data_IF_705619034062
#
_entry.id   IF_705619034062
#
_cell.length_a   1.000
_cell.length_b   1.000
_cell.length_c   1.000
_cell.angle_alpha   90.00
_cell.angle_beta   90.00
_cell.angle_gamma   90.00
#
_symmetry.space_group_name_H-M   'P 1'
#
loop_
_entity.id
_entity.type
_entity.pdbx_description
1 polymer ?
#
# COMPACT_ATOMS: atom_id res chain seq x y z
N UNK A 1 6.30 -11.97 6.03
CA UNK A 1 4.68 -11.52 5.55
C UNK A 1 4.19 -10.17 6.68
N UNK A 2 3.70 -9.42 6.74
CA UNK A 2 3.45 -8.19 7.31
C UNK A 2 1.82 -8.88 7.97
N UNK A 3 1.51 -8.45 9.24
CA UNK A 3 0.34 -8.56 9.62
C UNK A 3 -0.17 -7.56 9.79
N UNK A 4 -1.47 -6.74 9.21
CA UNK A 4 -2.15 -5.92 9.60
C UNK A 4 -3.44 -5.83 10.71
N UNK A 5 -3.81 -5.49 11.64
CA UNK A 5 -5.01 -5.42 12.74
C UNK A 5 -5.25 -4.06 12.89
N UNK A 6 -6.69 -3.76 12.18
CA UNK A 6 -8.00 -2.54 12.59
C UNK A 6 -8.89 -3.17 13.46
N UNK A 7 -9.40 -2.35 14.41
CA UNK A 7 -10.39 -2.54 15.14
C UNK A 7 -11.53 -2.75 14.33
N UNK A 8 -11.80 -1.96 12.88
CA UNK A 8 -12.66 -2.02 11.57
C UNK A 8 -12.81 -3.72 10.80
N UNK A 9 -11.73 -4.56 11.17
CA UNK A 9 -11.49 -6.04 10.80
C UNK A 9 -11.94 -7.01 11.56
N UNK A 10 -12.26 -6.52 13.19
CA UNK A 10 -12.67 -7.70 14.45
C UNK A 10 -11.75 -8.11 14.84
N UNK A 11 -12.07 -9.53 14.49
CA UNK A 11 -11.44 -11.03 14.40
C UNK A 11 -10.18 -11.08 13.84
N UNK A 12 -10.00 -10.48 12.48
CA UNK A 12 -9.51 -10.68 11.08
C UNK A 12 -8.11 -9.79 11.22
N UNK A 13 -6.90 -10.32 10.86
CA UNK A 13 -5.54 -9.97 10.14
C UNK A 13 -5.30 -10.24 8.87
N UNK A 14 -5.54 -8.85 8.14
CA UNK A 14 -4.84 -8.60 6.98
C UNK A 14 -3.30 -8.71 6.84
N UNK A 15 -3.21 -9.49 5.97
CA UNK A 15 -1.38 -9.92 5.70
C UNK A 15 -1.29 -9.65 4.21
N UNK A 16 -0.18 -8.39 4.48
CA UNK A 16 0.57 -7.90 3.65
C UNK A 16 2.15 -8.46 3.57
N UNK A 17 2.39 -7.90 1.88
CA UNK A 17 3.31 -8.39 1.72
C UNK A 17 3.98 -7.00 0.54
N UNK A 18 5.03 -6.27 1.18
CA UNK A 18 5.34 -5.16 0.28
C UNK A 18 6.38 -5.35 -0.57
N UNK A 19 6.60 -7.22 -1.08
CA UNK A 19 7.55 -7.70 -2.13
C UNK A 19 6.84 -7.30 -3.78
N UNK A 20 5.04 -7.72 -3.01
CA UNK A 20 4.09 -7.48 -4.22
C UNK A 20 3.94 -6.28 -4.91
N UNK A 21 4.40 -5.05 -4.12
CA UNK A 21 3.34 -3.82 -3.95
C UNK A 21 4.11 -3.41 -4.89
N UNK A 22 4.13 -2.40 -6.08
CA UNK A 22 4.32 -1.28 -6.78
C UNK A 22 4.38 0.24 -5.94
N UNK A 23 6.04 0.42 -5.84
CA UNK A 23 6.02 2.06 -5.67
C UNK A 23 6.30 2.56 -6.77
N UNK A 24 5.20 4.22 -6.52
CA UNK A 24 5.61 4.85 -7.63
C UNK A 24 5.85 6.74 -7.17
N UNK A 25 6.32 7.24 -7.75
CA UNK A 25 6.70 9.07 -7.39
C UNK A 25 5.35 9.41 -8.38
N UNK A 26 4.81 10.21 -7.71
CA UNK A 26 4.08 11.36 -8.41
C UNK A 26 4.61 12.20 -9.36
N UNK A 27 4.15 12.09 -10.75
CA UNK A 27 4.98 13.13 -11.16
C UNK A 27 4.44 14.52 -11.63
N UNK A 28 3.67 15.11 -10.63
CA UNK A 28 2.96 16.31 -10.23
C UNK A 28 3.54 16.77 -8.94
N UNK A 29 4.53 15.94 -8.33
CA UNK A 29 4.93 16.23 -6.94
C UNK A 29 5.76 15.52 -6.27
N UNK A 30 6.20 15.53 -5.31
CA UNK A 30 6.92 15.00 -4.50
C UNK A 30 6.68 13.86 -3.58
N UNK A 31 5.11 13.80 -3.88
CA UNK A 31 4.16 12.44 -3.24
C UNK A 31 4.66 10.79 -3.69
N UNK A 32 4.61 10.31 -3.17
CA UNK A 32 5.05 8.73 -3.31
C UNK A 32 3.63 7.80 -3.54
N UNK A 33 2.91 7.03 -4.23
CA UNK A 33 2.21 5.99 -4.06
C UNK A 33 2.64 4.58 -3.49
N UNK A 34 2.12 4.09 -3.11
CA UNK A 34 1.92 2.54 -2.55
C UNK A 34 0.76 1.68 -3.26
N UNK A 35 0.57 1.01 -4.48
CA UNK A 35 -0.59 0.31 -4.83
C UNK A 35 -0.02 -0.76 -4.87
N UNK A 36 -0.86 -1.75 -4.23
CA UNK A 36 -1.00 -3.32 -4.36
C UNK A 36 -2.49 -3.84 -3.96
N UNK A 37 -2.58 -4.83 -3.81
CA UNK A 37 -3.74 -5.95 -3.62
C UNK A 37 -3.43 -6.77 -2.17
N UNK A 38 -4.16 -7.14 -1.46
CA UNK A 38 -4.35 -8.25 -0.61
C UNK A 38 -5.26 -9.24 -0.63
N UNK A 39 -4.67 -10.16 -1.02
CA UNK A 39 -5.59 -11.30 -1.40
C UNK A 39 -6.49 -12.52 -0.34
N UNK A 40 -5.87 -12.23 0.81
CA UNK A 40 -6.10 -13.10 1.94
C UNK A 40 -6.04 -12.32 3.32
N UNK A 41 -7.49 -11.81 4.40
CA UNK A 41 -8.39 -12.69 3.79
C UNK A 41 -9.71 -12.24 3.15
N UNK A 42 -9.39 -10.83 2.86
CA UNK A 42 -10.21 -10.45 1.68
C UNK A 42 -9.63 -9.72 0.61
N UNK A 43 -10.23 -10.00 -0.61
CA UNK A 43 -9.54 -9.26 -2.12
C UNK A 43 -9.45 -8.29 -1.88
N UNK A 44 -8.93 -6.97 -1.00
CA UNK A 44 -8.80 -5.35 -0.85
C UNK A 44 -7.36 -4.91 -2.36
N UNK A 45 -7.62 -3.97 -2.58
CA UNK A 45 -6.95 -2.96 -3.32
C UNK A 45 -7.08 -2.00 -2.78
N UNK A 46 -5.94 -1.44 -2.86
CA UNK A 46 -5.39 0.22 -2.09
C UNK A 46 -3.92 0.65 -2.63
N UNK A 47 -4.80 1.87 -2.66
CA UNK A 47 -3.44 3.08 -3.08
C UNK A 47 -3.18 3.56 -1.64
N UNK A 48 -2.02 3.53 -0.87
CA UNK A 48 -1.19 4.61 -0.15
C UNK A 48 -0.72 5.46 -0.55
N UNK A 49 -0.81 7.30 0.12
CA UNK A 49 -0.40 8.23 -0.34
C UNK A 49 0.41 8.21 0.60
N UNK A 50 1.96 8.62 0.33
CA UNK A 50 2.87 9.25 1.01
C UNK A 50 3.43 10.79 0.90
N UNK A 51 2.80 11.64 2.10
CA UNK A 51 3.52 12.89 1.50
C UNK A 51 4.95 13.41 2.19
N UNK A 52 5.41 14.46 1.98
CA UNK A 52 6.37 14.94 2.75
C UNK A 52 6.52 15.26 4.11
N UNK A 53 5.38 15.41 4.59
CA UNK A 53 4.54 15.71 5.91
C UNK A 53 5.03 14.53 6.80
N UNK A 54 4.64 13.08 6.20
CA UNK A 54 4.45 12.03 6.69
C UNK A 54 5.75 11.16 7.01
N UNK A 55 6.70 11.67 6.58
CA UNK A 55 8.51 11.49 6.49
C UNK A 55 9.11 11.01 7.74
N UNK A 56 8.92 12.53 8.86
CA UNK A 56 9.57 12.17 10.66
C UNK A 56 8.86 10.97 10.96
N UNK A 57 7.50 11.16 11.01
CA UNK A 57 6.64 9.73 11.36
C UNK A 57 7.43 8.52 10.92
N UNK A 58 7.28 8.16 9.98
CA UNK A 58 8.13 6.99 9.09
C UNK A 58 9.10 6.74 10.03
N UNK A 59 10.07 7.59 9.58
CA UNK A 59 11.95 7.67 10.27
C UNK A 59 11.34 7.18 11.78
N UNK A 60 10.70 7.75 12.41
CA UNK A 60 10.95 7.29 13.62
C UNK A 60 10.30 5.99 14.58
N UNK A 61 9.05 6.09 13.35
CA UNK A 61 8.90 3.85 13.51
C UNK A 61 9.73 3.58 13.23
N UNK A 62 10.84 3.48 11.94
CA UNK A 62 11.80 2.75 11.64
C UNK A 62 13.14 2.67 12.26
N UNK A 63 13.51 4.08 12.49
CA UNK A 63 14.63 4.07 14.33
C UNK A 63 14.32 3.71 14.78
N UNK A 64 13.11 2.58 15.52
CA UNK A 64 12.63 2.45 16.87
C UNK A 64 13.87 1.09 17.07
N UNK A 65 14.39 0.73 18.13
CA UNK A 65 15.38 -0.12 18.80
C UNK A 65 14.78 -1.46 17.96
N UNK A 66 14.09 -1.16 18.90
CA UNK A 66 12.96 -3.49 18.01
C UNK A 66 12.71 -3.72 16.85
N UNK A 67 12.21 -2.38 15.98
CA UNK A 67 11.96 -2.84 14.39
C UNK A 67 13.65 -2.54 14.10
N UNK A 68 14.93 -2.30 13.99
CA UNK A 68 16.22 -2.26 13.74
C UNK A 68 16.73 -3.31 14.52
N UNK A 69 16.60 -3.83 15.27
CA UNK A 69 16.72 -5.23 15.89
C UNK A 69 16.53 -6.41 15.34
N UNK A 70 14.74 -6.41 14.67
CA UNK A 70 14.48 -7.08 13.91
C UNK A 70 14.79 -7.42 12.81
N UNK A 71 15.05 -5.78 11.80
CA UNK A 71 15.53 -6.08 10.83
C UNK A 71 17.18 -6.54 10.52
N UNK A 72 17.96 -5.98 11.55
CA UNK A 72 19.44 -6.68 11.32
C UNK A 72 19.44 -8.03 11.50
N UNK A 73 18.94 -8.76 12.52
CA UNK A 73 18.39 -9.81 12.63
C UNK A 73 18.01 -11.06 11.60
N UNK A 74 16.95 -10.25 10.64
CA UNK A 74 16.87 -10.88 9.48
C UNK A 74 17.40 -10.33 8.19
N UNK A 75 18.11 -9.60 8.43
CA UNK A 75 19.08 -9.15 6.91
C UNK A 75 19.73 -10.21 5.93
N UNK A 76 19.74 -11.61 6.00
CA UNK A 76 20.07 -12.51 5.17
C UNK A 76 18.75 -12.68 4.57
N UNK A 77 17.73 -12.77 4.83
CA UNK A 77 16.45 -12.56 3.61
C UNK A 77 16.41 -11.52 3.17
N UNK A 78 16.75 -10.68 3.15
CA UNK A 78 17.05 -9.17 2.09
C UNK A 78 17.71 -9.89 1.09
N UNK A 79 19.03 -10.71 1.13
CA UNK A 79 20.39 -10.11 0.04
C UNK A 79 19.32 -11.88 -0.37
N UNK A 80 18.72 -12.70 0.22
CA UNK A 80 18.11 -13.73 -0.79
C UNK A 80 17.31 -13.10 -1.42
N UNK A 81 16.29 -11.86 -1.25
CA UNK A 81 15.48 -11.68 -1.79
C UNK A 81 15.58 -10.78 -2.87
N UNK A 82 17.07 -10.01 -2.78
CA UNK A 82 17.88 -9.19 -4.27
C UNK A 82 18.34 -10.49 -5.18
N UNK A 83 18.29 -11.46 -4.70
CA UNK A 83 18.82 -12.59 -6.12
C UNK A 83 17.49 -12.60 -6.58
N UNK A 84 16.97 -13.08 -5.86
CA UNK A 84 15.36 -13.38 -6.17
C UNK A 84 14.39 -12.43 -6.98
N UNK A 85 14.68 -10.74 -6.78
CA UNK A 85 14.07 -10.11 -7.03
C UNK A 85 12.99 -10.17 -8.48
N UNK A 86 13.57 -11.06 -9.76
CA UNK A 86 12.71 -11.07 -10.52
C UNK A 86 11.83 -12.06 -10.48
N UNK A 87 11.71 -12.57 -10.22
CA UNK A 87 10.47 -13.57 -9.12
C UNK A 87 9.00 -12.88 -8.63
N UNK A 88 9.75 -12.21 -7.85
CA UNK A 88 8.46 -11.04 -7.80
C UNK A 88 8.09 -9.54 -8.42
N UNK A 89 8.60 -9.43 -9.03
CA UNK A 89 8.52 -8.49 -10.34
C UNK A 89 7.01 -8.93 -11.22
N UNK A 90 7.17 -9.94 -11.62
CA UNK A 90 6.69 -10.69 -12.65
C UNK A 90 5.47 -10.88 -11.50
N UNK A 91 5.03 -11.13 -10.58
CA UNK A 91 4.20 -11.37 -9.74
C UNK A 91 2.94 -10.26 -9.16
N UNK A 92 3.98 -8.98 -9.10
CA UNK A 92 3.69 -7.74 -9.02
C UNK A 92 2.86 -6.86 -10.25
N UNK A 93 2.42 -7.53 -11.26
CA UNK A 93 1.81 -7.43 -12.47
C UNK A 93 1.43 -6.26 -12.66
N UNK A 94 1.97 -5.40 -14.01
CA UNK A 94 1.87 -4.53 -14.58
C UNK A 94 -0.07 -3.97 -14.60
N UNK A 95 -1.11 -5.03 -14.35
CA UNK A 95 -2.35 -4.90 -14.73
C UNK A 95 -2.57 -4.37 -13.07
N UNK A 96 -2.30 -5.12 -11.79
CA UNK A 96 -2.41 -4.15 -10.52
C UNK A 96 -2.92 -2.68 -10.45
N UNK A 97 -1.87 -1.90 -10.80
CA UNK A 97 -1.95 -0.13 -11.03
C UNK A 97 -3.28 0.47 -11.84
N UNK A 98 -3.47 -0.02 -13.20
CA UNK A 98 -4.84 0.12 -13.96
C UNK A 98 -5.93 -0.56 -12.96
N UNK A 99 -6.38 -1.71 -12.64
CA UNK A 99 -7.27 -1.67 -11.60
C UNK A 99 -7.38 -1.03 -10.20
N UNK A 100 -6.24 -0.50 -9.95
CA UNK A 100 -6.52 0.07 -8.10
C UNK A 100 -6.71 1.96 -8.67
N UNK A 101 -6.22 2.51 -10.10
CA UNK A 101 -6.01 3.49 -10.61
C UNK A 101 -8.01 3.89 -10.93
N UNK A 102 -7.96 2.51 -11.87
CA UNK A 102 -9.78 2.66 -12.11
C UNK A 102 -10.47 2.87 -11.22
N UNK A 103 -10.49 2.06 -10.04
CA UNK A 103 -11.35 1.69 -8.86
C UNK A 103 -11.13 2.91 -7.81
N UNK A 104 -9.96 4.07 -7.75
CA UNK A 104 -9.87 4.93 -7.17
C UNK A 104 -10.30 6.08 -7.89
N UNK A 105 -9.98 6.45 -9.13
CA UNK A 105 -10.81 6.76 -9.56
C UNK A 105 -12.30 7.40 -9.93
N UNK A 106 -12.92 5.86 -10.02
CA UNK A 106 -14.47 5.92 -10.00
C UNK A 106 -14.70 6.22 -8.79
N UNK A 107 -14.34 5.95 -7.22
CA UNK A 107 -14.57 6.07 -6.09
C UNK A 107 -14.57 7.53 -5.60
N UNK A 108 -13.76 8.08 -6.86
CA UNK A 108 -13.36 9.90 -5.99
C UNK A 108 -13.88 10.62 -6.96
N UNK A 109 -14.29 10.28 -8.14
CA UNK A 109 -15.25 10.86 -8.77
C UNK A 109 -16.95 10.71 -8.50
N UNK A 110 -17.22 9.71 -7.91
CA UNK A 110 -18.49 9.83 -7.60
C UNK A 110 -18.30 10.59 -6.17
N UNK A 111 -17.79 10.55 -5.14
CA UNK A 111 -17.14 11.14 -4.53
C UNK A 111 -17.39 12.52 -4.39
N UNK A 112 -16.93 12.92 -5.78
CA UNK A 112 -17.40 14.79 -6.02
C UNK A 112 -18.37 15.11 -6.71
N UNK A 113 -19.36 14.33 -6.80
CA UNK A 113 -20.63 14.42 -7.24
C UNK A 113 -21.55 15.07 -6.51
N UNK A 114 -21.69 16.37 -6.79
CA UNK A 114 -22.61 17.23 -5.51
C UNK A 114 -24.09 17.08 -5.17
N UNK A 115 -24.51 16.75 -4.16
CA UNK A 115 -26.02 16.39 -3.39
C UNK A 115 -26.83 17.31 -4.55
N UNK A 116 -26.91 18.04 -5.16
CA UNK A 116 -28.04 19.06 -6.00
C UNK A 116 -28.82 18.57 -6.83
N UNK A 117 -29.19 17.05 -6.80
CA UNK A 117 -29.70 16.46 -7.58
C UNK A 117 -31.30 15.75 -6.57
N UNK A 118 -31.15 16.45 -5.39
CA UNK A 118 -32.30 16.28 -4.40
C UNK A 118 -33.04 18.18 -4.06
N UNK A 119 -33.31 18.26 -5.52
CA UNK A 119 -34.33 19.60 -5.07
C UNK A 119 -35.04 19.33 -6.75
N UNK A 120 -35.71 18.62 -6.87
CA UNK A 120 -37.05 19.05 -8.03
C UNK A 120 -37.87 17.94 -8.31
N UNK A 121 -39.25 17.67 -7.10
CA UNK A 121 -40.51 17.52 -7.20
C UNK A 121 -40.52 16.11 -6.28
#
# INVERSE_FOLDING_TARGET
MMKLWSRGLGKTELKMDFRYYQVKRDPAGDNVYIIGKITDPVNWEFRITLEPDDIPGMIKMFMNYCVVKLALKNMYKYIIYLFNRRKYAQAAGYDIEKQVDKAYSQMMTERQRPSHLRAAR
#
